data_IF_532954661830
#
_entry.id   IF_532954661830
#
_cell.length_a   1.000
_cell.length_b   1.000
_cell.length_c   1.000
_cell.angle_alpha   90.00
_cell.angle_beta   90.00
_cell.angle_gamma   90.00
#
_symmetry.space_group_name_H-M   'P 1'
#
loop_
_entity.id
_entity.type
_entity.pdbx_description
1 polymer ?
#
# COMPACT_ATOMS: atom_id res chain seq x y z
N UNK A 1 -3.76 12.73 -3.30
CA UNK A 1 -2.33 13.68 -4.28
C UNK A 1 -1.37 11.69 -4.98
N UNK A 2 -1.93 10.92 -5.72
CA UNK A 2 -1.59 10.37 -6.32
C UNK A 2 0.08 10.69 -7.04
N UNK A 3 1.43 10.36 -6.57
CA UNK A 3 2.05 11.09 -7.30
C UNK A 3 2.22 10.16 -8.37
N UNK A 4 1.43 10.74 -10.11
CA UNK A 4 1.52 10.17 -10.83
C UNK A 4 3.38 9.60 -11.19
N UNK A 5 3.51 8.61 -11.67
CA UNK A 5 5.15 8.10 -11.08
C UNK A 5 5.23 9.05 -13.13
N UNK A 6 6.04 9.94 -13.14
CA UNK A 6 6.31 10.47 -14.56
C UNK A 6 6.86 9.18 -15.61
N UNK A 7 6.19 8.73 -16.17
CA UNK A 7 6.87 8.26 -17.37
C UNK A 7 7.78 8.35 -18.06
N UNK A 8 9.07 7.61 -18.15
CA UNK A 8 10.84 7.67 -18.67
C UNK A 8 11.56 8.49 -17.97
N UNK A 9 11.69 8.06 -16.69
CA UNK A 9 13.29 8.30 -16.75
C UNK A 9 13.72 6.77 -16.21
N UNK A 10 14.13 6.16 -16.78
CA UNK A 10 14.94 5.18 -16.69
C UNK A 10 15.68 4.92 -15.56
N UNK A 11 15.82 4.08 -14.75
CA UNK A 11 16.60 4.28 -13.27
C UNK A 11 16.86 2.79 -13.25
N UNK A 12 18.57 2.68 -12.42
CA UNK A 12 19.34 1.46 -12.51
C UNK A 12 18.64 0.80 -11.21
N UNK A 13 18.69 -0.78 -11.03
CA UNK A 13 18.46 -1.36 -10.13
C UNK A 13 19.76 -2.11 -9.52
N UNK A 14 20.65 -1.40 -9.00
CA UNK A 14 21.61 -2.19 -8.53
C UNK A 14 21.60 -3.61 -7.56
N UNK A 15 22.15 -4.45 -6.99
CA UNK A 15 22.47 -5.49 -5.77
C UNK A 15 23.35 -6.48 -6.42
N UNK A 16 24.24 -6.69 -5.15
CA UNK A 16 24.85 -7.97 -4.96
C UNK A 16 24.39 -8.73 -4.21
N UNK A 17 24.43 -9.80 -4.85
CA UNK A 17 24.08 -10.98 -4.00
C UNK A 17 25.04 -12.52 -3.98
N UNK A 18 24.91 -12.86 -3.13
CA UNK A 18 25.85 -14.78 -2.79
C UNK A 18 25.97 -15.53 -4.32
N UNK A 19 26.76 -16.09 -4.27
CA UNK A 19 26.74 -17.12 -5.68
C UNK A 19 25.41 -18.15 -5.58
N UNK A 20 25.51 -18.15 -4.34
CA UNK A 20 24.61 -19.61 -4.20
C UNK A 20 22.95 -19.41 -4.05
N UNK A 21 22.49 -17.66 -3.92
CA UNK A 21 21.81 -17.14 -3.95
C UNK A 21 21.06 -16.82 -6.08
N UNK A 22 22.27 -16.83 -6.40
CA UNK A 22 22.34 -16.23 -8.19
C UNK A 22 21.93 -17.90 -8.57
N UNK A 23 22.07 -18.60 -8.15
CA UNK A 23 22.38 -20.40 -8.68
C UNK A 23 21.11 -20.51 -8.34
N UNK A 24 20.40 -19.88 -7.23
CA UNK A 24 18.66 -20.63 -7.05
C UNK A 24 17.86 -19.91 -8.15
N UNK A 25 18.19 -19.07 -7.89
CA UNK A 25 17.25 -17.61 -8.56
C UNK A 25 17.56 -18.06 -9.87
N UNK A 26 18.67 -18.50 -10.80
CA UNK A 26 18.36 -18.82 -12.16
C UNK A 26 18.05 -20.45 -12.39
N UNK A 27 17.66 -21.13 -11.49
CA UNK A 27 17.14 -22.40 -11.67
C UNK A 27 15.65 -22.15 -11.51
N UNK A 28 15.50 -21.34 -10.89
CA UNK A 28 13.95 -20.98 -10.76
C UNK A 28 13.55 -20.56 -12.00
N UNK A 29 14.35 -19.30 -12.37
CA UNK A 29 13.90 -19.03 -13.86
C UNK A 29 13.57 -19.25 -14.83
N UNK A 30 14.98 -20.94 -15.14
CA UNK A 30 14.69 -21.69 -15.94
C UNK A 30 12.91 -22.58 -15.65
N UNK A 31 12.69 -22.76 -14.63
CA UNK A 31 11.77 -23.62 -14.37
C UNK A 31 10.41 -22.69 -14.78
N UNK A 32 10.16 -21.29 -14.17
CA UNK A 32 9.85 -20.10 -14.67
C UNK A 32 9.57 -20.26 -15.72
N UNK A 33 10.12 -20.60 -16.79
CA UNK A 33 10.03 -20.29 -18.10
C UNK A 33 10.36 -18.86 -18.51
N UNK A 34 11.20 -18.10 -17.54
CA UNK A 34 11.56 -16.61 -18.04
C UNK A 34 12.81 -16.52 -19.00
N UNK A 35 12.82 -15.50 -19.92
CA UNK A 35 14.09 -15.44 -20.51
C UNK A 35 15.27 -15.18 -20.17
N UNK A 36 15.57 -14.50 -19.37
CA UNK A 36 16.81 -13.87 -18.51
C UNK A 36 16.03 -13.92 -17.60
N UNK A 37 17.68 -13.77 -16.27
CA UNK A 37 17.40 -14.37 -14.85
C UNK A 37 17.26 -12.44 -14.03
N UNK A 38 17.33 -11.30 -14.90
CA UNK A 38 16.55 -10.06 -14.51
C UNK A 38 15.74 -9.77 -15.08
N UNK A 39 14.86 -10.43 -15.92
CA UNK A 39 13.55 -10.61 -16.54
C UNK A 39 12.65 -11.19 -14.95
N UNK A 40 13.28 -12.49 -14.90
CA UNK A 40 12.54 -13.10 -13.32
C UNK A 40 12.45 -12.35 -12.51
N UNK A 41 13.88 -11.48 -11.83
CA UNK A 41 14.09 -10.75 -10.59
C UNK A 41 12.79 -9.48 -10.73
N UNK A 42 12.80 -9.11 -11.92
CA UNK A 42 12.08 -7.87 -11.95
C UNK A 42 10.19 -7.91 -11.74
N UNK A 43 10.04 -9.04 -12.48
CA UNK A 43 8.46 -9.88 -12.04
C UNK A 43 8.37 -10.15 -10.86
N UNK A 44 9.24 -10.81 -10.10
CA UNK A 44 9.13 -11.36 -9.00
C UNK A 44 8.90 -10.37 -8.05
N UNK A 45 9.49 -9.21 -8.00
CA UNK A 45 9.62 -7.98 -7.24
C UNK A 45 8.62 -6.98 -7.41
N UNK A 46 7.95 -6.84 -8.98
CA UNK A 46 6.84 -6.15 -8.91
C UNK A 46 5.82 -7.09 -8.38
N UNK A 47 5.56 -8.31 -8.43
CA UNK A 47 4.18 -8.85 -7.86
C UNK A 47 4.48 -8.48 -6.37
N UNK A 48 5.57 -8.89 -5.86
CA UNK A 48 5.60 -9.17 -4.26
C UNK A 48 5.39 -7.15 -4.11
N UNK A 49 5.62 -6.53 -4.38
CA UNK A 49 5.78 -5.06 -4.38
C UNK A 49 3.88 -4.50 -4.59
N UNK A 50 3.57 -4.87 -5.38
CA UNK A 50 1.66 -4.69 -5.77
C UNK A 50 0.93 -5.54 -4.75
N UNK A 51 1.67 -6.95 -4.37
CA UNK A 51 0.63 -7.55 -3.11
C UNK A 51 1.44 -6.57 -1.90
N UNK A 52 2.06 -6.42 -1.62
CA UNK A 52 2.16 -5.65 -0.18
C UNK A 52 1.62 -4.15 -0.19
N UNK A 53 1.52 -3.63 -1.10
CA UNK A 53 0.69 -2.45 -1.39
C UNK A 53 -0.77 -2.46 -1.01
N UNK A 54 -1.43 -3.19 -2.10
CA UNK A 54 -2.85 -3.98 -2.06
C UNK A 54 -3.06 -4.19 -0.91
N UNK A 55 -2.07 -5.08 0.23
CA UNK A 55 -2.96 -5.18 1.70
C UNK A 55 -2.73 -4.29 2.62
N UNK A 56 -1.98 -3.50 2.03
CA UNK A 56 -1.40 -1.86 3.29
C UNK A 56 -2.92 -1.29 3.06
N UNK A 57 -3.28 -1.32 1.72
CA UNK A 57 -4.24 0.26 1.37
C UNK A 57 -5.63 -0.31 1.48
N UNK A 58 -5.90 -1.65 1.67
CA UNK A 58 -7.23 -2.09 1.54
C UNK A 58 -7.85 -2.02 3.36
N UNK A 59 -8.32 -0.60 3.30
CA UNK A 59 -9.56 -0.07 4.63
C UNK A 59 -10.43 -1.21 4.99
N UNK A 60 -10.94 -2.22 4.27
CA UNK A 60 -11.82 -3.11 4.56
C UNK A 60 -11.43 -4.26 4.32
N UNK A 61 -10.18 -5.15 4.99
CA UNK A 61 -9.46 -6.38 4.43
C UNK A 61 -10.57 -7.64 4.60
N UNK A 62 -11.17 -7.38 6.16
CA UNK A 62 -11.89 -8.49 6.27
C UNK A 62 -14.04 -7.92 6.44
N UNK A 63 -14.26 -8.92 6.13
CA UNK A 63 -16.17 -9.18 6.59
C UNK A 63 -16.60 -8.63 7.85
N UNK A 64 -16.08 -8.17 8.77
CA UNK A 64 -16.21 -7.40 10.19
C UNK A 64 -16.01 -6.09 9.54
N UNK A 65 -14.98 -5.93 9.24
CA UNK A 65 -14.80 -4.28 9.17
C UNK A 65 -15.63 -3.61 7.77
N UNK A 66 -15.66 -4.36 6.80
CA UNK A 66 -17.29 -4.12 5.98
C UNK A 66 -17.99 -3.74 6.35
N UNK A 67 -19.17 -4.94 7.57
CA UNK A 67 -20.00 -5.09 8.11
C UNK A 67 -20.17 -3.36 9.31
N UNK A 68 -19.00 -3.02 9.97
CA UNK A 68 -18.65 -2.25 10.49
C UNK A 68 -19.03 -0.55 9.68
N UNK A 69 -18.27 -0.75 8.62
CA UNK A 69 -18.47 0.55 7.21
C UNK A 69 -19.60 0.30 7.04
N UNK A 70 -20.60 -0.68 6.65
CA UNK A 70 -21.47 -0.37 5.79
C UNK A 70 -22.70 0.00 7.01
N UNK A 71 -22.35 -0.68 8.29
CA UNK A 71 -23.72 -0.20 9.65
C UNK A 71 -23.21 1.38 9.87
N UNK A 72 -22.04 1.86 9.87
CA UNK A 72 -21.89 3.32 9.86
C UNK A 72 -21.75 3.88 8.88
N UNK A 73 -22.38 3.65 7.56
CA UNK A 73 -23.27 4.20 6.21
C UNK A 73 -24.80 4.54 6.46
N UNK A 74 -25.41 3.20 7.03
CA UNK A 74 -26.60 2.61 6.92
C UNK A 74 -27.69 3.11 8.24
N UNK A 75 -27.10 3.64 9.11
CA UNK A 75 -27.36 3.50 10.68
C UNK A 75 -26.24 4.75 11.24
N UNK A 76 -26.18 5.63 10.82
CA UNK A 76 -25.01 7.44 11.38
C UNK A 76 -25.95 7.18 12.83
N UNK A 77 -24.52 6.67 13.58
CA UNK A 77 -24.70 7.42 15.01
C UNK A 77 -24.34 8.68 14.79
N UNK A 78 -24.69 9.46 15.60
CA UNK A 78 -24.65 10.88 16.41
C UNK A 78 -22.76 11.06 17.00
N UNK A 79 -22.30 12.21 16.52
CA UNK A 79 -20.84 12.06 17.31
C UNK A 79 -21.46 12.57 19.00
N UNK A 80 -20.08 11.25 19.85
CA UNK A 80 -20.08 11.37 20.50
C UNK A 80 -19.85 12.52 21.40
N UNK A 81 -19.95 12.71 23.04
CA UNK A 81 -19.71 14.21 23.53
C UNK A 81 -18.42 14.24 23.03
N UNK A 82 -17.33 13.33 23.34
CA UNK A 82 -15.87 13.91 22.93
C UNK A 82 -15.47 14.53 21.90
N UNK A 83 -16.44 14.01 20.62
CA UNK A 83 -16.05 15.02 19.56
C UNK A 83 -16.85 15.93 19.28
N UNK A 84 -17.88 16.25 20.14
CA UNK A 84 -18.45 17.66 20.19
C UNK A 84 -17.64 18.70 20.58
N UNK A 85 -17.27 18.26 21.62
CA UNK A 85 -16.39 19.51 22.44
C UNK A 85 -14.61 19.42 21.94
N UNK A 86 -14.37 18.05 21.24
CA UNK A 86 -13.34 18.74 20.56
C UNK A 86 -13.38 19.41 19.12
N UNK A 87 -14.47 18.94 18.20
CA UNK A 87 -15.17 20.20 17.39
C UNK A 87 -15.15 21.61 17.80
N UNK A 88 -15.45 21.66 19.03
CA UNK A 88 -15.66 22.62 19.42
C UNK A 88 -14.29 24.18 19.80
N UNK A 89 -13.40 23.69 20.39
CA UNK A 89 -12.52 23.63 21.05
C UNK A 89 -11.33 23.51 19.76
N UNK A 90 -12.01 23.28 18.49
CA UNK A 90 -11.31 23.52 17.03
C UNK A 90 -11.81 24.91 16.53
N UNK A 91 -13.38 25.40 16.82
CA UNK A 91 -13.92 26.01 16.12
C UNK A 91 -12.78 27.57 16.95
N UNK A 92 -13.59 27.25 18.04
CA UNK A 92 -12.81 28.53 19.45
C UNK A 92 -11.22 28.58 19.09
N UNK A 93 -10.42 27.89 18.36
CA UNK A 93 -8.59 28.32 17.88
C UNK A 93 -9.13 28.60 17.09
N UNK A 94 -9.44 28.35 15.80
CA UNK A 94 -9.81 29.25 14.35
C UNK A 94 -10.05 30.48 14.81
N UNK A 95 -11.28 30.99 15.79
CA UNK A 95 -11.73 32.09 16.01
C UNK A 95 -10.57 32.74 16.54
N UNK A 96 -10.13 32.87 17.21
CA UNK A 96 -8.86 33.60 18.21
C UNK A 96 -7.64 33.37 17.66
N UNK A 97 -7.40 32.32 16.30
CA UNK A 97 -6.20 32.65 15.29
C UNK A 97 -6.54 33.37 14.15
N UNK A 98 -7.44 33.82 13.93
CA UNK A 98 -8.40 34.85 12.94
C UNK A 98 -7.41 36.50 12.97
#
# INVERSE_FOLDING_TARGET
MEKQLTLSKKARFDAKIPKVQKELFEHAASLGGFRTLTDFVINAVQEKATAIIQEHNTILASEKDREIFFNALTNPVGPNKRLQDAAEQYKKFIQENK
#
